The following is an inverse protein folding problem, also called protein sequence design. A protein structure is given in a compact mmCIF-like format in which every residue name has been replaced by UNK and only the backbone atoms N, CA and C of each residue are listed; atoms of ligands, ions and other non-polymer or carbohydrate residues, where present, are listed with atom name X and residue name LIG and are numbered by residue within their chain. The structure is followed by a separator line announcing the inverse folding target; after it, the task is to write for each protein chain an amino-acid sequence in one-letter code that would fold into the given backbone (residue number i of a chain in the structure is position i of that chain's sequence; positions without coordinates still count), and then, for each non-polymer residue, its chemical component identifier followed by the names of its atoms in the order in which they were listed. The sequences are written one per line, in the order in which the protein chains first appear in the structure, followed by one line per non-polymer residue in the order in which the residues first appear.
data_IF_185358278488
#
_entry.id   IF_185358278488
#
_cell.length_a   1.000
_cell.length_b   1.000
_cell.length_c   1.000
_cell.angle_alpha   90.00
_cell.angle_beta   90.00
_cell.angle_gamma   90.00
#
_symmetry.space_group_name_H-M   'P 1'
#
loop_
_entity.id
_entity.type
_entity.pdbx_description
1 polymer ?
#
# COMPACT_ATOMS: atom_id res chain seq x y z
N UNK A 1 26.52 -9.36 -23.33
CA UNK A 1 26.90 -9.91 -21.93
C UNK A 1 28.34 -10.67 -22.72
N UNK A 2 29.45 -10.53 -21.97
CA UNK A 2 30.39 -11.18 -22.89
C UNK A 2 31.00 -12.30 -21.33
N UNK A 3 30.64 -13.48 -21.62
CA UNK A 3 31.37 -13.99 -20.67
C UNK A 3 32.60 -14.27 -21.25
N UNK A 4 33.34 -14.58 -20.05
CA UNK A 4 34.95 -14.99 -20.05
C UNK A 4 34.80 -16.58 -19.37
N UNK A 5 34.87 -17.50 -20.33
CA UNK A 5 35.30 -18.82 -19.99
C UNK A 5 36.57 -19.17 -19.47
N UNK A 6 37.47 -19.92 -18.41
CA UNK A 6 38.79 -20.45 -19.40
C UNK A 6 38.44 -22.51 -19.63
N UNK A 7 39.11 -22.25 -20.83
CA UNK A 7 39.02 -23.27 -21.78
C UNK A 7 40.26 -24.43 -21.86
N UNK A 8 40.32 -24.96 -21.41
CA UNK A 8 41.21 -25.93 -21.23
C UNK A 8 41.29 -26.48 -22.89
N UNK A 9 42.84 -25.85 -23.39
CA UNK A 9 42.74 -26.65 -24.82
C UNK A 9 43.83 -27.63 -24.54
N UNK A 10 44.00 -28.87 -24.69
CA UNK A 10 44.60 -29.97 -25.20
C UNK A 10 44.55 -29.48 -26.37
N UNK A 11 46.64 -29.76 -27.17
CA UNK A 11 46.83 -29.52 -27.97
C UNK A 11 47.78 -30.86 -28.46
N UNK A 12 46.75 -31.43 -28.89
CA UNK A 12 47.15 -33.33 -29.10
C UNK A 12 48.49 -33.21 -30.39
N UNK A 13 48.91 -31.77 -30.61
CA UNK A 13 50.22 -32.67 -31.70
C UNK A 13 51.48 -32.18 -30.53
N UNK A 14 52.45 -33.61 -30.85
CA UNK A 14 53.37 -33.71 -30.38
C UNK A 14 54.51 -34.24 -31.27
N UNK A 15 55.23 -33.20 -31.38
CA UNK A 15 56.94 -33.75 -31.78
C UNK A 15 57.99 -32.39 -31.20
N UNK A 16 58.21 -33.33 -29.79
CA UNK A 16 59.44 -33.40 -29.10
C UNK A 16 59.48 -33.75 -27.89
N UNK A 17 61.01 -34.69 -28.01
CA UNK A 17 60.82 -35.77 -26.73
C UNK A 17 61.24 -34.84 -25.35
N UNK A 18 60.95 -34.04 -25.41
CA UNK A 18 62.04 -32.83 -24.08
C UNK A 18 61.16 -31.66 -24.05
N UNK A 19 60.12 -31.90 -23.58
CA UNK A 19 59.42 -30.32 -23.29
C UNK A 19 58.21 -31.08 -22.39
N UNK A 20 58.82 -29.89 -21.25
CA UNK A 20 57.95 -30.18 -20.19
C UNK A 20 56.74 -29.46 -19.92
N UNK A 21 55.32 -30.30 -19.90
CA UNK A 21 53.90 -29.91 -20.33
C UNK A 21 53.66 -28.77 -19.46
N UNK A 22 54.03 -27.87 -19.56
CA UNK A 22 53.75 -26.26 -19.32
C UNK A 22 52.08 -26.34 -19.49
N UNK A 23 51.22 -26.22 -18.85
CA UNK A 23 50.15 -26.15 -18.85
C UNK A 23 49.59 -24.43 -19.13
N UNK A 24 49.70 -23.61 -20.43
CA UNK A 24 49.35 -22.80 -20.43
C UNK A 24 47.96 -22.30 -20.39
N UNK A 25 47.40 -22.00 -19.30
CA UNK A 25 45.96 -21.30 -19.32
C UNK A 25 46.11 -20.03 -20.06
N UNK A 26 45.32 -20.61 -21.56
CA UNK A 26 45.46 -19.86 -22.49
C UNK A 26 43.62 -18.78 -22.26
N UNK A 27 43.60 -17.84 -22.11
CA UNK A 27 41.96 -16.80 -21.85
C UNK A 27 41.33 -16.95 -23.49
N UNK A 28 40.46 -17.42 -23.90
CA UNK A 28 39.58 -17.35 -25.37
C UNK A 28 38.82 -16.70 -25.06
N UNK A 29 38.15 -15.49 -25.93
CA UNK A 29 36.57 -14.64 -25.87
C UNK A 29 35.74 -15.80 -26.60
N UNK A 30 34.95 -16.16 -25.79
CA UNK A 30 34.00 -16.77 -26.38
C UNK A 30 32.72 -15.75 -26.74
N UNK A 31 31.89 -15.54 -27.49
CA UNK A 31 31.18 -14.74 -28.23
C UNK A 31 29.46 -15.97 -28.50
N UNK A 32 28.63 -15.38 -27.76
CA UNK A 32 27.60 -16.16 -27.71
C UNK A 32 26.68 -15.15 -29.20
N UNK A 33 25.57 -15.83 -30.03
CA UNK A 33 24.98 -14.98 -30.88
C UNK A 33 24.37 -13.78 -30.17
N UNK A 34 23.80 -13.21 -31.14
CA UNK A 34 23.54 -11.86 -31.29
C UNK A 34 21.68 -12.13 -30.85
N UNK A 35 21.22 -11.80 -29.45
CA UNK A 35 19.71 -12.24 -29.44
C UNK A 35 19.21 -10.92 -29.93
N UNK A 36 18.09 -10.96 -31.06
CA UNK A 36 17.47 -9.89 -30.94
C UNK A 36 16.11 -9.55 -30.17
N UNK A 37 16.18 -8.77 -29.28
CA UNK A 37 14.69 -8.20 -29.24
C UNK A 37 14.31 -7.15 -29.21
N UNK A 38 12.99 -7.11 -30.05
CA UNK A 38 11.67 -6.30 -29.75
C UNK A 38 10.75 -5.84 -28.62
N UNK A 39 10.81 -4.54 -28.50
CA UNK A 39 10.21 -4.21 -26.94
C UNK A 39 9.14 -3.47 -27.63
N UNK A 40 8.21 -3.74 -27.22
CA UNK A 40 6.65 -2.48 -27.51
C UNK A 40 6.14 -2.00 -26.43
N UNK A 41 6.45 -0.44 -26.55
CA UNK A 41 5.51 0.35 -25.63
C UNK A 41 4.51 -0.02 -25.22
N UNK A 42 3.86 0.08 -23.56
CA UNK A 42 3.06 -0.05 -23.29
C UNK A 42 1.45 0.85 -23.30
N UNK A 43 0.24 0.92 -23.94
CA UNK A 43 -0.44 1.65 -23.95
C UNK A 43 -0.19 2.93 -23.36
N UNK A 44 -0.78 4.34 -23.54
CA UNK A 44 -0.66 5.11 -22.89
C UNK A 44 0.21 6.10 -21.57
N UNK A 45 1.23 5.06 -21.59
CA UNK A 45 2.57 5.39 -20.91
C UNK A 45 2.39 4.41 -19.93
N UNK A 46 1.54 3.52 -19.42
CA UNK A 46 1.85 2.87 -18.84
C UNK A 46 3.39 2.47 -18.46
N UNK A 47 3.45 1.90 -17.14
CA UNK A 47 5.06 1.39 -16.26
C UNK A 47 4.64 -0.13 -16.38
N UNK A 48 3.48 -0.48 -15.03
CA UNK A 48 2.84 -1.15 -14.91
C UNK A 48 2.79 -2.78 -15.94
N UNK A 49 3.27 -3.37 -16.03
CA UNK A 49 2.63 -5.15 -16.92
C UNK A 49 2.66 -6.14 -16.31
N UNK A 50 1.26 -6.97 -15.88
CA UNK A 50 1.54 -7.89 -15.21
C UNK A 50 -0.12 -8.41 -14.85
N UNK A 51 -0.13 -9.42 -13.55
CA UNK A 51 -1.98 -9.59 -13.39
C UNK A 51 -1.53 -9.93 -11.69
N UNK A 52 -2.41 -8.69 -11.58
CA UNK A 52 -2.16 -8.26 -10.02
C UNK A 52 -3.24 -8.43 -9.52
N UNK A 53 -3.28 -8.70 -7.62
CA UNK A 53 -4.64 -8.45 -6.43
C UNK A 53 -4.01 -7.10 -6.04
N UNK A 54 -5.23 -6.42 -5.07
CA UNK A 54 -5.29 -5.35 -4.86
C UNK A 54 -5.79 -5.42 -3.01
N UNK A 55 -5.35 -5.52 -2.15
CA UNK A 55 -6.17 -5.23 -0.90
C UNK A 55 -5.70 -4.33 0.13
N UNK A 56 -7.03 -3.90 1.07
CA UNK A 56 -6.13 -2.42 1.72
C UNK A 56 -7.46 -3.19 3.04
N UNK A 57 -6.55 -2.91 4.32
CA UNK A 57 -6.58 -3.04 5.29
C UNK A 57 -6.29 -2.05 6.69
N UNK A 58 -6.95 -2.26 7.54
CA UNK A 58 -6.80 -1.38 8.74
C UNK A 58 -6.91 -2.40 9.90
N UNK A 59 -5.90 -2.00 11.08
CA UNK A 59 -6.14 -2.41 12.50
C UNK A 59 -7.39 -2.03 13.08
N UNK A 60 -7.99 -0.90 13.03
CA UNK A 60 -9.33 -0.58 13.69
C UNK A 60 -10.23 0.12 12.81
N UNK A 61 -11.50 0.20 12.77
CA UNK A 61 -12.32 0.93 12.42
C UNK A 61 -12.82 2.23 13.81
N UNK A 62 -12.48 1.94 14.88
CA UNK A 62 -12.90 2.78 16.30
C UNK A 62 -11.85 3.45 16.90
N UNK A 63 -11.81 4.65 16.99
CA UNK A 63 -10.39 4.71 17.68
C UNK A 63 -10.56 6.22 18.47
N UNK A 64 -10.03 6.33 19.54
CA UNK A 64 -10.29 7.87 20.21
C UNK A 64 -9.28 8.74 19.26
N UNK A 65 -9.94 10.30 19.85
CA UNK A 65 -9.47 11.29 18.77
C UNK A 65 -7.80 11.44 19.58
N UNK A 66 -7.21 11.96 18.14
CA UNK A 66 -5.80 11.88 17.86
C UNK A 66 -4.96 10.48 18.00
N UNK A 67 -5.36 9.53 17.97
CA UNK A 67 -4.83 7.88 17.99
C UNK A 67 -4.74 7.71 17.18
N UNK A 68 -3.67 6.88 16.24
CA UNK A 68 -3.56 6.75 15.10
C UNK A 68 -4.11 4.96 14.55
N UNK A 69 -4.90 5.31 13.52
CA UNK A 69 -5.34 3.72 12.78
C UNK A 69 -4.11 3.88 11.37
N UNK A 70 -3.67 2.26 11.54
CA UNK A 70 -2.81 2.01 11.16
C UNK A 70 -3.61 1.17 9.35
N UNK A 71 -3.50 1.64 7.95
CA UNK A 71 -3.84 1.19 6.64
C UNK A 71 -2.65 0.20 6.40
N UNK A 72 -2.46 -0.94 6.22
CA UNK A 72 -2.11 -1.70 5.35
C UNK A 72 -2.49 -1.84 3.88
N UNK A 73 -1.54 -1.17 2.95
CA UNK A 73 -1.90 -1.59 1.43
C UNK A 73 -1.13 -3.16 1.11
N UNK A 74 -1.94 -4.04 0.94
CA UNK A 74 -0.87 -5.35 -0.09
C UNK A 74 -1.34 -5.63 -1.36
N UNK A 75 -0.15 -5.47 -2.16
CA UNK A 75 -0.27 -5.97 -3.85
C UNK A 75 0.25 -7.35 -3.95
N UNK A 76 -0.38 -8.60 -4.60
CA UNK A 76 0.44 -9.36 -4.93
C UNK A 76 0.10 -9.72 -6.17
N UNK A 77 1.49 -10.32 -7.23
CA UNK A 77 0.77 -10.53 -8.46
C UNK A 77 2.15 -10.87 -8.89
N UNK A 78 2.21 -10.91 -10.60
CA UNK A 78 2.99 -11.57 -11.70
C UNK A 78 3.19 -10.36 -12.49
N UNK A 79 4.73 -10.07 -12.85
CA UNK A 79 4.64 -8.92 -13.24
C UNK A 79 5.39 -7.99 -12.81
N UNK A 80 6.20 -7.19 -12.93
CA UNK A 80 7.18 -5.98 -12.90
C UNK A 80 6.77 -5.33 -11.50
N UNK A 81 6.50 -5.86 -10.49
CA UNK A 81 6.28 -5.23 -9.25
C UNK A 81 6.51 -4.34 -8.31
N UNK A 82 8.01 -4.50 -9.30
CA UNK A 82 9.55 -3.57 -8.08
C UNK A 82 8.47 -1.70 -8.83
N UNK A 83 7.97 -1.89 -9.81
CA UNK A 83 7.67 -0.24 -10.81
C UNK A 83 6.30 -0.15 -9.92
N UNK A 84 5.94 -0.71 -8.90
CA UNK A 84 4.64 -0.11 -7.90
C UNK A 84 4.97 1.42 -7.27
N UNK A 85 4.20 2.35 -7.67
CA UNK A 85 4.87 3.53 -6.95
C UNK A 85 4.42 3.58 -5.24
N UNK A 86 4.78 4.53 -4.60
CA UNK A 86 4.30 4.60 -3.00
C UNK A 86 3.52 5.74 -3.41
N UNK A 87 2.18 4.78 -2.32
CA UNK A 87 1.21 5.91 -2.36
C UNK A 87 1.25 6.75 -1.11
N UNK A 88 0.41 8.11 -1.38
CA UNK A 88 0.58 9.01 -0.24
C UNK A 88 -1.17 9.55 -0.59
N UNK A 89 -1.66 9.01 0.53
CA UNK A 89 -3.19 9.63 0.74
C UNK A 89 -3.09 10.79 1.55
N UNK A 90 -4.06 11.86 0.70
CA UNK A 90 -4.29 13.00 1.87
C UNK A 90 -5.81 13.36 1.91
N UNK A 91 -6.21 13.24 3.29
CA UNK A 91 -8.04 13.25 3.49
C UNK A 91 -7.99 14.55 4.62
N UNK A 92 -8.76 15.35 4.10
CA UNK A 92 -9.08 16.80 4.47
C UNK A 92 -9.31 16.85 6.32
N UNK A 93 -8.36 17.54 6.61
CA UNK A 93 -8.59 17.39 8.16
C UNK A 93 -7.90 15.95 9.10
N UNK A 94 -6.83 15.39 8.52
CA UNK A 94 -6.52 14.44 8.98
C UNK A 94 -5.01 14.22 8.47
N UNK A 95 -4.00 13.82 9.33
CA UNK A 95 -3.15 13.88 9.54
C UNK A 95 -2.33 12.69 8.75
N UNK A 96 -1.43 12.50 8.15
CA UNK A 96 -0.99 10.65 7.09
C UNK A 96 0.55 10.96 7.53
N UNK A 97 1.14 9.61 7.78
CA UNK A 97 2.03 9.32 7.51
C UNK A 97 2.52 7.83 7.19
N UNK A 98 3.04 8.39 5.45
CA UNK A 98 3.15 7.34 5.02
C UNK A 98 4.70 6.60 5.00
N UNK A 99 4.89 5.44 5.17
CA UNK A 99 6.09 4.44 5.38
C UNK A 99 6.34 4.24 4.13
N UNK A 100 7.70 3.89 3.87
CA UNK A 100 8.46 3.24 2.75
C UNK A 100 8.20 1.46 2.33
N UNK A 101 7.60 1.56 1.11
CA UNK A 101 6.95 0.84 0.80
C UNK A 101 7.99 -1.00 1.02
N UNK A 102 7.93 -1.79 1.13
CA UNK A 102 8.42 -3.29 1.68
C UNK A 102 8.15 -3.94 0.02
N UNK A 103 8.98 -4.17 -0.63
CA UNK A 103 8.83 -4.96 -1.80
C UNK A 103 9.42 -6.22 -1.99
N UNK A 104 9.32 -7.30 -2.32
CA UNK A 104 9.46 -8.64 -2.26
C UNK A 104 9.02 -9.25 -3.66
N UNK A 105 10.27 -9.16 -4.27
CA UNK A 105 10.16 -9.89 -5.66
C UNK A 105 10.75 -11.02 -5.64
N UNK A 106 10.38 -12.17 -6.57
CA UNK A 106 11.43 -13.14 -6.84
C UNK A 106 11.06 -13.61 -8.11
N UNK A 107 12.14 -14.53 -8.59
CA UNK A 107 11.96 -15.08 -10.29
C UNK A 107 11.09 -16.46 -9.87
N UNK A 108 10.41 -17.20 -9.96
CA UNK A 108 9.90 -18.17 -9.82
C UNK A 108 9.49 -19.43 -11.50
N UNK A 109 9.30 -20.31 -11.91
CA UNK A 109 9.00 -21.28 -13.10
C UNK A 109 8.72 -20.14 -14.00
N UNK A 110 9.87 -19.27 -14.52
CA UNK A 110 9.99 -18.49 -15.42
C UNK A 110 8.82 -17.53 -15.74
N UNK A 111 8.54 -16.96 -14.57
CA UNK A 111 7.64 -15.98 -14.34
C UNK A 111 8.28 -14.71 -13.11
N UNK A 112 8.38 -13.38 -13.37
CA UNK A 112 8.84 -12.36 -12.25
C UNK A 112 7.41 -11.74 -11.24
N UNK A 113 7.74 -11.97 -10.21
CA UNK A 113 6.24 -11.43 -9.19
C UNK A 113 7.03 -11.31 -7.81
N UNK A 114 5.73 -11.09 -7.09
CA UNK A 114 6.17 -10.73 -6.04
C UNK A 114 4.96 -10.28 -4.91
N UNK A 115 5.83 -9.10 -3.63
CA UNK A 115 4.88 -8.73 -3.07
C UNK A 115 4.98 -7.29 -2.74
N UNK A 116 4.18 -6.34 -2.55
CA UNK A 116 4.06 -4.87 -2.30
C UNK A 116 3.47 -5.03 -0.82
N UNK A 117 4.07 -4.53 -0.10
CA UNK A 117 3.45 -3.88 1.44
C UNK A 117 3.68 -2.43 1.84
N UNK A 118 2.63 -1.64 1.72
CA UNK A 118 3.07 -0.08 2.73
C UNK A 118 1.94 0.25 3.66
N UNK A 119 2.23 0.26 4.96
CA UNK A 119 1.71 1.22 6.00
C UNK A 119 1.98 2.79 6.06
N UNK A 120 0.71 3.16 6.36
CA UNK A 120 0.30 4.42 6.67
C UNK A 120 -0.47 4.43 7.98
N UNK A 121 -0.40 5.36 8.41
CA UNK A 121 -0.81 6.00 9.37
C UNK A 121 -1.61 6.88 9.59
N UNK A 122 -2.65 7.00 9.67
CA UNK A 122 -3.74 8.32 10.18
C UNK A 122 -3.97 8.61 11.50
N UNK A 123 -4.06 10.15 11.80
CA UNK A 123 -4.12 11.17 12.92
C UNK A 123 -5.38 11.55 12.23
N UNK A 124 -6.29 11.51 13.48
CA UNK A 124 -7.72 12.82 13.02
C UNK A 124 -8.22 12.66 14.34
N UNK A 125 -9.18 13.99 14.51
CA UNK A 125 -9.92 14.35 15.69
C UNK A 125 -11.69 14.20 15.55
N UNK A 126 -12.13 13.94 14.22
CA UNK A 126 -13.70 13.56 13.90
C UNK A 126 -13.18 12.46 12.85
N UNK A 127 -14.62 11.94 12.62
CA UNK A 127 -14.46 10.86 11.71
C UNK A 127 -14.29 10.93 9.96
N UNK A 128 -13.95 10.11 9.52
CA UNK A 128 -13.42 10.13 7.98
C UNK A 128 -13.75 9.07 7.50
N UNK A 129 -12.94 9.10 6.05
CA UNK A 129 -13.20 7.83 5.15
C UNK A 129 -11.72 7.88 4.87
N UNK A 130 -11.22 6.75 4.92
CA UNK A 130 -10.08 6.18 3.79
C UNK A 130 -10.82 5.78 2.28
N UNK A 131 -9.97 6.55 1.75
CA UNK A 131 -10.60 6.48 -0.11
C UNK A 131 -9.93 4.94 -0.48
N UNK A 132 -10.88 4.77 -1.66
CA UNK A 132 -10.03 3.19 -2.23
C UNK A 132 -8.92 3.86 -2.47
N UNK A 133 -8.31 2.59 -2.40
CA UNK A 133 -7.12 2.47 -3.63
C UNK A 133 -6.94 1.86 -5.03
N UNK A 134 -5.74 2.58 -5.53
CA UNK A 134 -6.52 2.29 -7.23
C UNK A 134 -4.88 1.72 -8.03
N UNK A 135 -5.14 0.68 -8.51
CA UNK A 135 -3.95 0.03 -9.13
C UNK A 135 -3.80 -0.19 -10.61
N UNK A 136 -3.68 0.96 -11.64
CA UNK A 136 -3.90 0.35 -13.30
C UNK A 136 -3.06 0.11 -13.70
N UNK A 137 -2.77 -1.23 -14.60
CA UNK A 137 -1.92 -1.87 -15.34
C UNK A 137 -2.34 -2.39 -16.63
N UNK A 138 -1.14 -2.79 -17.53
CA UNK A 138 -2.01 -3.82 -18.49
C UNK A 138 -1.65 -5.19 -18.28
N UNK A 139 -2.94 -5.54 -18.38
CA UNK A 139 -3.06 -7.20 -17.59
C UNK A 139 -2.25 -8.11 -18.77
N UNK A 140 -1.57 -8.55 -18.27
CA UNK A 140 -0.55 -9.52 -19.51
C UNK A 140 -1.54 -11.24 -20.19
N UNK A 141 -2.87 -11.44 -19.42
CA UNK A 141 -3.74 -12.14 -19.55
C UNK A 141 -4.08 -12.21 -21.00
N UNK A 142 -5.34 -10.70 -20.62
CA UNK A 142 -6.46 -10.07 -21.43
C UNK A 142 -5.64 -9.51 -22.71
N UNK A 143 -4.34 -9.05 -22.29
CA UNK A 143 -4.17 -7.65 -23.22
C UNK A 143 -4.18 -6.71 -23.34
N UNK A 144 -5.23 -6.41 -22.36
CA UNK A 144 -5.55 -4.74 -22.06
C UNK A 144 -5.49 -4.09 -20.96
N UNK A 145 -5.85 -2.74 -20.58
CA UNK A 145 -5.94 -1.70 -19.85
C UNK A 145 -6.38 -1.98 -18.53
N UNK A 146 -6.28 -2.47 -17.14
CA UNK A 146 -7.04 -3.00 -16.01
C UNK A 146 -6.31 -2.14 -14.87
N UNK A 147 -7.81 -1.61 -14.49
CA UNK A 147 -7.90 -0.47 -12.93
C UNK A 147 -8.76 -1.71 -11.68
N UNK A 148 -7.78 -2.02 -11.17
CA UNK A 148 -8.27 -2.48 -9.80
C UNK A 148 -8.56 -1.37 -8.64
N UNK A 149 -9.72 -1.94 -7.56
CA UNK A 149 -9.62 -0.47 -6.54
C UNK A 149 -9.92 -2.00 -5.49
N UNK A 150 -9.36 -1.59 -4.23
CA UNK A 150 -9.92 -1.49 -2.49
C UNK A 150 -11.03 -1.12 -2.30
N UNK A 151 -11.54 -1.64 -1.16
CA UNK A 151 -12.61 -0.57 -0.57
C UNK A 151 -12.68 0.59 -0.33
N UNK A 152 -13.51 1.55 -0.04
CA UNK A 152 -13.19 2.73 0.82
C UNK A 152 -13.72 2.06 2.49
N UNK A 153 -13.26 2.67 3.93
CA UNK A 153 -12.63 2.31 4.63
C UNK A 153 -13.25 3.80 6.01
N UNK A 154 -14.81 3.34 6.14
CA UNK A 154 -14.95 4.02 7.27
C UNK A 154 -14.39 4.28 8.55
N UNK A 155 -13.60 5.32 9.15
CA UNK A 155 -13.08 5.41 10.55
C UNK A 155 -14.37 6.33 11.45
N UNK A 156 -14.26 5.70 12.73
CA UNK A 156 -14.91 6.35 13.24
C UNK A 156 -13.89 6.78 14.83
N UNK A 157 -14.19 8.24 14.76
CA UNK A 157 -12.82 9.07 16.02
C UNK A 157 -14.83 9.42 17.33
N UNK A 158 -14.01 8.31 18.23
CA UNK A 158 -14.74 9.27 19.62
C UNK A 158 -14.44 10.24 20.55
N UNK A 159 -14.78 10.99 20.57
CA UNK A 159 -14.26 12.50 21.27
C UNK A 159 -15.04 12.42 22.87
N UNK A 160 -14.34 11.91 23.52
CA UNK A 160 -13.93 11.95 24.73
C UNK A 160 -14.52 13.31 25.48
N UNK A 161 -14.65 14.52 24.83
CA UNK A 161 -14.45 15.57 25.55
C UNK A 161 -16.35 15.99 25.95
N UNK A 162 -15.36 15.96 27.51
CA UNK A 162 -17.03 16.43 28.42
C UNK A 162 -17.46 17.35 28.01
N UNK A 163 -17.23 18.17 27.16
CA UNK A 163 -17.80 19.52 26.84
C UNK A 163 -19.04 19.83 25.21
N UNK A 164 -18.79 18.10 24.98
CA UNK A 164 -19.30 18.23 23.36
C UNK A 164 -20.89 17.05 24.01
N UNK A 165 -21.26 17.06 25.44
CA UNK A 165 -22.60 16.47 25.60
C UNK A 165 -23.36 17.08 25.00
N UNK A 166 -23.73 17.19 23.42
CA UNK A 166 -25.24 17.46 23.09
C UNK A 166 -26.39 16.79 23.83
N UNK A 167 -26.84 17.45 24.69
CA UNK A 167 -27.84 17.20 25.13
C UNK A 167 -29.21 17.23 24.31
N UNK A 168 -29.13 15.71 23.91
CA UNK A 168 -30.57 15.02 23.49
C UNK A 168 -31.71 15.25 24.03
N UNK A 169 -32.12 16.91 23.92
CA UNK A 169 -33.61 17.40 24.11
C UNK A 169 -34.65 16.66 23.70
N UNK A 170 -35.39 15.19 24.58
CA UNK A 170 -35.82 14.19 24.01
C UNK A 170 -37.28 15.10 24.91
N UNK A 171 -37.77 15.81 23.30
CA UNK A 171 -39.39 16.13 23.58
C UNK A 171 -39.96 15.32 24.06
N UNK A 172 -40.34 14.68 25.39
CA UNK A 172 -41.37 13.65 25.76
C UNK A 172 -42.93 14.85 25.56
N UNK A 173 -43.63 15.34 24.57
CA UNK A 173 -45.09 15.19 24.29
C UNK A 173 -45.73 14.29 25.26
N UNK A 174 -45.78 14.92 26.62
CA UNK A 174 -47.12 14.55 27.23
C UNK A 174 -48.16 15.56 27.53
N UNK A 175 -48.60 15.64 26.67
CA UNK A 175 -50.30 16.01 26.99
C UNK A 175 -51.39 16.17 28.33
N UNK A 176 -50.85 16.81 29.55
CA UNK A 176 -52.24 16.60 29.91
C UNK A 176 -52.34 17.77 31.15
N UNK A 177 -53.44 17.90 31.20
CA UNK A 177 -54.53 19.23 31.29
C UNK A 177 -54.99 19.16 33.14
N UNK A 178 -54.76 20.47 33.58
CA UNK A 178 -55.94 20.86 35.08
C UNK A 178 -55.20 21.67 35.89
N UNK A 179 -55.27 22.61 36.09
CA UNK A 179 -55.78 23.60 37.21
C UNK A 179 -54.92 23.73 38.42
N UNK A 180 -54.83 24.95 38.60
CA UNK A 180 -54.96 26.24 39.20
C UNK A 180 -54.64 25.97 41.12
N UNK A 181 -54.00 26.59 41.56
CA UNK A 181 -54.14 27.76 42.67
C UNK A 181 -53.21 28.46 43.32
N UNK A 182 -53.27 29.49 42.82
CA UNK A 182 -52.74 30.31 43.86
C UNK A 182 -52.49 30.28 45.24
N UNK A 183 -51.73 30.67 45.90
CA UNK A 183 -51.79 31.64 47.28
C UNK A 183 -50.39 32.02 47.54
N UNK A 184 -50.59 33.46 47.45
CA UNK A 184 -49.39 34.64 47.78
C UNK A 184 -49.74 34.44 49.22
N UNK A 185 -48.43 34.47 49.91
CA UNK A 185 -47.80 35.07 51.31
C UNK A 185 -46.85 35.42 51.57
N UNK A 186 -46.62 36.81 52.03
CA UNK A 186 -45.22 37.65 52.20
C UNK A 186 -45.35 37.15 53.81
N UNK A 187 -44.06 37.92 54.07
CA UNK A 187 -43.52 38.46 54.87
C UNK A 187 -42.18 38.19 55.05
N UNK A 188 -41.45 39.68 54.66
CA UNK A 188 -41.22 40.67 55.83
C UNK A 188 -39.96 40.60 57.50
N UNK A 189 -38.89 41.07 57.06
CA UNK A 189 -38.43 42.03 57.94
C UNK A 189 -38.04 41.45 59.42
N UNK A 190 -36.38 41.33 59.63
CA UNK A 190 -36.26 42.46 60.43
C UNK A 190 -34.58 42.10 61.18
N UNK A 191 -34.04 42.69 60.60
CA UNK A 191 -32.86 43.05 61.82
C UNK A 191 -32.22 42.59 63.16
N UNK A 192 -31.33 42.23 63.52
CA UNK A 192 -30.33 43.10 64.19
C UNK A 192 -28.79 42.67 64.09
#
# INVERSE_FOLDING_TARGET
WISRANVFVQDFFRDSFFDSVTNRLTWQKIYSNNLHISVKPLPNNLELFGDYSLTSTVDKTFVDANQPVNLTISITGKGNIDDIQKYNLTIVNVVSYADEPKIESTFQTDEYGGNFTQRIAFVAQNDYTIPRIELTYFDKNTNQVKTIHSESINIKVINNNPNNSAVKIETSNNTSTVSQKAQVENIENTKE
#
